data_IF_235115110692
#
_entry.id   IF_235115110692
#
_cell.length_a   1.000
_cell.length_b   1.000
_cell.length_c   1.000
_cell.angle_alpha   90.00
_cell.angle_beta   90.00
_cell.angle_gamma   90.00
#
_symmetry.space_group_name_H-M   'P 1'
#
loop_
_entity.id
_entity.type
_entity.pdbx_description
1 polymer ?
#
# COMPACT_ATOMS: atom_id res chain seq x y z
N UNK A 1 -33.65 14.60 22.85
CA UNK A 1 -32.96 13.25 22.41
C UNK A 1 -33.81 12.60 21.86
N UNK A 2 -34.38 12.37 20.61
CA UNK A 2 -35.48 12.18 20.03
C UNK A 2 -34.75 10.98 19.16
N UNK A 3 -35.21 9.62 19.57
CA UNK A 3 -34.41 8.33 19.10
C UNK A 3 -34.99 8.10 17.69
N UNK A 4 -35.10 9.24 16.60
CA UNK A 4 -36.62 8.71 15.51
C UNK A 4 -34.71 9.04 14.19
N UNK A 5 -33.79 8.73 14.48
CA UNK A 5 -32.68 8.72 13.59
C UNK A 5 -32.25 7.86 12.67
N UNK A 6 -32.47 6.41 13.10
CA UNK A 6 -31.69 5.24 13.28
C UNK A 6 -32.92 4.70 11.84
N UNK A 7 -33.97 5.27 12.09
CA UNK A 7 -34.73 3.67 10.74
C UNK A 7 -35.33 4.35 9.17
N UNK A 8 -34.52 5.57 8.83
CA UNK A 8 -34.22 5.58 7.16
C UNK A 8 -32.80 4.71 6.63
N UNK A 9 -32.46 4.06 6.94
CA UNK A 9 -31.48 3.18 6.07
C UNK A 9 -31.83 1.87 5.51
N UNK A 10 -33.16 1.75 5.07
CA UNK A 10 -33.66 0.70 4.54
C UNK A 10 -33.67 1.37 2.91
N UNK A 11 -32.50 1.65 2.73
CA UNK A 11 -32.46 1.13 0.95
C UNK A 11 -32.56 -0.15 0.34
N UNK A 12 -33.17 0.13 -0.66
CA UNK A 12 -33.30 -1.24 -1.51
C UNK A 12 -32.13 -1.65 -1.50
N UNK A 13 -32.31 -3.08 -1.38
CA UNK A 13 -30.78 -3.62 -2.08
C UNK A 13 -30.54 -3.96 -3.70
N UNK A 14 -30.16 -3.09 -4.48
CA UNK A 14 -29.62 -4.06 -5.82
C UNK A 14 -28.11 -3.71 -6.13
N UNK A 15 -27.46 -4.77 -5.06
CA UNK A 15 -26.31 -4.60 -5.87
C UNK A 15 -25.30 -5.89 -5.12
N UNK A 16 -26.21 -7.27 -5.07
CA UNK A 16 -25.76 -8.30 -4.86
C UNK A 16 -24.01 -8.53 -6.10
N UNK A 17 -23.07 -7.94 -5.82
CA UNK A 17 -22.10 -8.54 -6.24
C UNK A 17 -21.79 -10.27 -6.00
N UNK A 18 -21.89 -10.77 -6.78
CA UNK A 18 -21.52 -11.79 -6.92
C UNK A 18 -20.23 -12.43 -5.97
N UNK A 19 -20.32 -13.08 -4.97
CA UNK A 19 -19.05 -13.74 -4.03
C UNK A 19 -18.08 -14.48 -4.97
N UNK A 20 -16.97 -13.94 -4.79
CA UNK A 20 -15.50 -14.36 -5.68
C UNK A 20 -15.37 -15.84 -5.11
N UNK A 21 -15.81 -16.68 -6.04
CA UNK A 21 -15.75 -18.48 -5.51
C UNK A 21 -14.52 -18.95 -5.47
N UNK A 22 -14.29 -20.11 -5.22
CA UNK A 22 -13.23 -20.35 -4.60
C UNK A 22 -12.15 -20.10 -6.10
N UNK A 23 -12.19 -20.59 -7.06
CA UNK A 23 -11.51 -20.23 -7.88
C UNK A 23 -11.21 -18.58 -8.53
N UNK A 24 -11.83 -17.79 -8.19
CA UNK A 24 -11.72 -16.71 -8.31
C UNK A 24 -10.81 -15.96 -7.46
N UNK A 25 -11.09 -16.54 -6.34
CA UNK A 25 -9.96 -15.89 -5.49
C UNK A 25 -8.57 -16.40 -5.15
N UNK A 26 -8.38 -18.22 -5.63
CA UNK A 26 -7.22 -18.80 -5.93
C UNK A 26 -6.39 -17.93 -7.09
N UNK A 27 -7.31 -17.56 -8.51
CA UNK A 27 -6.75 -16.69 -9.38
C UNK A 27 -6.27 -15.46 -8.48
N UNK A 28 -7.02 -14.53 -7.88
CA UNK A 28 -6.51 -13.42 -7.80
C UNK A 28 -5.24 -13.54 -6.78
N UNK A 29 -5.67 -14.30 -5.89
CA UNK A 29 -4.65 -14.34 -4.99
C UNK A 29 -2.98 -15.36 -5.77
N UNK A 30 -3.07 -16.30 -6.45
CA UNK A 30 -1.96 -16.42 -6.90
C UNK A 30 -1.75 -15.71 -8.24
N UNK A 31 -2.22 -15.00 -8.71
CA UNK A 31 -1.82 -13.67 -9.72
C UNK A 31 -0.73 -13.11 -8.52
N UNK A 32 -0.94 -12.42 -7.27
CA UNK A 32 -0.37 -11.99 -6.75
C UNK A 32 0.54 -12.79 -6.52
N UNK A 33 0.54 -13.43 -5.62
CA UNK A 33 1.30 -14.54 -5.54
C UNK A 33 2.89 -15.05 -6.00
N UNK A 34 2.49 -15.08 -7.76
CA UNK A 34 3.93 -15.18 -8.99
C UNK A 34 4.32 -13.63 -8.88
N UNK A 35 3.52 -12.35 -8.75
CA UNK A 35 3.80 -11.04 -9.20
C UNK A 35 4.79 -10.85 -7.79
N UNK A 36 4.71 -11.12 -6.51
CA UNK A 36 5.44 -10.96 -5.40
C UNK A 36 7.09 -11.85 -5.75
N UNK A 37 6.28 -13.38 -6.03
CA UNK A 37 7.62 -14.05 -6.36
C UNK A 37 8.77 -13.73 -7.43
N UNK A 38 8.10 -12.95 -8.17
CA UNK A 38 8.52 -12.44 -9.57
C UNK A 38 9.62 -11.02 -9.09
N UNK A 39 8.85 -10.29 -8.37
CA UNK A 39 9.68 -9.41 -7.56
C UNK A 39 10.75 -9.73 -6.63
N UNK A 40 10.45 -10.34 -5.92
CA UNK A 40 11.77 -11.23 -4.65
C UNK A 40 12.97 -11.60 -5.41
N UNK A 41 12.41 -12.44 -6.58
CA UNK A 41 13.52 -13.69 -7.01
C UNK A 41 13.89 -13.64 -8.23
N UNK A 42 13.40 -12.21 -9.00
CA UNK A 42 14.01 -11.94 -10.33
C UNK A 42 14.24 -10.22 -10.20
N UNK A 43 13.40 -9.55 -9.99
CA UNK A 43 13.39 -8.20 -10.11
C UNK A 43 14.72 -7.63 -9.31
N UNK A 44 14.24 -7.73 -7.83
CA UNK A 44 14.86 -7.20 -6.93
C UNK A 44 16.54 -7.73 -7.26
N UNK A 45 17.43 -8.98 -7.39
CA UNK A 45 18.54 -9.46 -7.57
C UNK A 45 19.28 -8.57 -8.64
N UNK A 46 18.32 -8.24 -10.07
CA UNK A 46 18.24 -7.94 -11.10
C UNK A 46 18.60 -6.37 -11.16
N UNK A 47 18.04 -5.45 -10.12
CA UNK A 47 17.74 -4.53 -10.22
C UNK A 47 19.39 -3.81 -9.33
N UNK A 48 19.55 -5.06 -8.25
CA UNK A 48 20.93 -5.09 -7.46
C UNK A 48 22.00 -5.26 -8.44
N UNK A 49 21.94 -6.25 -9.09
CA UNK A 49 22.88 -6.84 -10.22
C UNK A 49 23.68 -5.79 -11.09
N UNK A 50 22.64 -4.71 -11.29
CA UNK A 50 22.73 -4.13 -12.59
C UNK A 50 23.13 -2.36 -11.94
N UNK A 51 23.02 -2.32 -11.00
CA UNK A 51 23.24 -1.18 -9.92
C UNK A 51 24.47 -0.83 -9.41
N UNK A 52 24.34 -1.63 -8.66
CA UNK A 52 25.05 -1.83 -7.22
C UNK A 52 24.49 -1.78 -5.66
N UNK A 53 23.44 -1.22 -6.03
CA UNK A 53 23.01 0.33 -4.90
C UNK A 53 22.41 -0.99 -3.70
N UNK A 54 21.97 -0.48 -2.90
CA UNK A 54 21.29 -0.92 -1.69
C UNK A 54 20.27 -2.03 -1.67
N UNK A 55 20.11 -3.27 -1.61
CA UNK A 55 19.21 -4.17 -1.86
C UNK A 55 17.51 -3.79 -1.40
N UNK A 56 17.38 -2.51 -0.16
CA UNK A 56 16.45 -2.15 0.23
C UNK A 56 15.59 -1.29 -0.45
N UNK A 57 16.71 -0.27 -1.11
CA UNK A 57 16.44 0.50 -2.12
C UNK A 57 15.49 -0.21 -3.74
N UNK A 58 16.64 -0.93 -3.88
CA UNK A 58 15.93 -2.08 -5.19
C UNK A 58 14.81 -2.47 -4.67
N UNK A 59 14.39 -3.04 -3.79
CA UNK A 59 13.36 -3.76 -3.47
C UNK A 59 12.34 -3.07 -3.32
N UNK A 60 11.97 -1.68 -3.00
CA UNK A 60 11.30 -0.75 -2.87
C UNK A 60 10.83 -0.10 -4.49
N UNK A 61 11.60 -0.38 -5.64
CA UNK A 61 11.01 0.31 -6.69
C UNK A 61 11.16 -0.62 -7.11
N UNK A 62 11.65 -1.87 -7.60
CA UNK A 62 11.15 -3.32 -7.83
C UNK A 62 9.86 -3.72 -7.52
N UNK A 63 9.26 -3.93 -6.37
CA UNK A 63 7.95 -3.84 -5.79
C UNK A 63 6.93 -2.28 -6.44
N UNK A 64 7.44 -1.12 -6.20
CA UNK A 64 6.57 -0.32 -7.18
C UNK A 64 6.44 -0.79 -8.34
N UNK A 65 7.82 -0.96 -9.41
CA UNK A 65 6.99 -1.54 -10.70
C UNK A 65 6.49 -2.32 -11.20
N UNK A 66 7.03 -4.11 -10.29
CA UNK A 66 6.23 -5.09 -11.10
C UNK A 66 5.34 -5.48 -10.17
N UNK A 67 4.75 -5.08 -8.82
CA UNK A 67 3.87 -5.54 -8.23
C UNK A 67 2.34 -4.36 -7.86
N UNK A 68 3.04 -3.41 -7.89
CA UNK A 68 2.23 -2.41 -7.42
C UNK A 68 1.77 -1.49 -8.81
N UNK A 69 2.72 -1.25 -9.57
CA UNK A 69 2.43 -1.19 -10.81
C UNK A 69 1.07 -1.46 -11.75
N UNK A 70 1.00 -3.11 -11.97
CA UNK A 70 0.36 -3.52 -12.70
C UNK A 70 -1.07 -3.04 -11.71
N UNK A 71 -1.05 -3.43 -10.60
CA UNK A 71 -2.24 -3.43 -10.00
C UNK A 71 -3.18 -1.98 -9.75
N UNK A 72 -2.09 -1.05 -9.71
CA UNK A 72 -2.56 0.42 -10.14
C UNK A 72 -3.22 0.74 -11.46
N UNK A 73 -2.48 0.17 -12.48
CA UNK A 73 -2.59 0.48 -14.02
C UNK A 73 -3.86 0.06 -13.77
N UNK A 74 -4.09 -1.20 -13.59
CA UNK A 74 -5.93 -2.19 -13.41
C UNK A 74 -6.51 -1.56 -13.17
N UNK A 75 -6.26 -1.14 -11.81
CA UNK A 75 -7.58 -0.22 -10.91
C UNK A 75 -7.76 1.07 -11.81
N UNK A 76 -7.06 1.89 -12.08
CA UNK A 76 -6.87 2.98 -12.97
C UNK A 76 -8.07 2.31 -14.40
N UNK A 77 -7.57 1.23 -14.97
CA UNK A 77 -8.29 1.08 -16.43
C UNK A 77 -9.44 0.75 -16.03
N UNK A 78 -9.80 0.11 -15.12
CA UNK A 78 -11.36 -0.43 -14.47
C UNK A 78 -11.61 0.92 -14.29
N UNK A 79 -11.40 1.55 -13.59
CA UNK A 79 -12.11 3.39 -13.26
C UNK A 79 -12.23 3.64 -14.34
N UNK A 80 -11.46 4.17 -15.31
CA UNK A 80 -11.59 4.21 -16.50
C UNK A 80 -12.63 4.00 -17.39
N UNK A 81 -12.88 2.95 -17.40
CA UNK A 81 -13.81 2.21 -18.50
C UNK A 81 -15.39 2.17 -17.53
N UNK A 82 -15.14 2.00 -16.81
CA UNK A 82 -16.58 2.63 -16.12
C UNK A 82 -16.95 4.06 -16.31
N UNK A 83 -16.37 4.82 -16.97
CA UNK A 83 -16.56 6.10 -17.34
C UNK A 83 -17.54 6.49 -18.41
N UNK A 84 -18.36 5.49 -18.85
CA UNK A 84 -19.74 5.15 -19.88
C UNK A 84 -20.23 6.74 -19.75
N UNK A 85 -20.98 6.86 -20.85
CA UNK A 85 -21.11 8.62 -20.53
C UNK A 85 -22.46 8.29 -20.01
N UNK A 86 -22.80 8.89 -18.47
CA UNK A 86 -23.91 9.46 -17.91
C UNK A 86 -24.39 9.06 -16.42
N UNK A 87 -23.10 8.79 -15.91
CA UNK A 87 -23.19 8.58 -14.95
C UNK A 87 -21.87 8.69 -13.51
N UNK A 88 -21.48 9.74 -13.68
CA UNK A 88 -20.32 10.32 -12.68
C UNK A 88 -20.85 11.10 -11.84
N UNK A 89 -21.14 10.82 -10.41
CA UNK A 89 -20.37 12.30 -9.38
C UNK A 89 -18.94 12.01 -9.25
N UNK A 90 -18.46 13.46 -8.88
CA UNK A 90 -17.45 13.56 -8.68
C UNK A 90 -16.48 11.94 -7.70
N UNK A 91 -15.31 11.89 -8.45
CA UNK A 91 -14.16 10.94 -8.17
C UNK A 91 -13.93 10.94 -6.77
N UNK A 92 -13.85 12.12 -6.42
CA UNK A 92 -14.08 12.34 -4.62
C UNK A 92 -15.19 11.93 -3.89
N UNK A 93 -16.97 11.84 -4.46
CA UNK A 93 -17.78 11.28 -3.98
C UNK A 93 -17.77 9.70 -4.01
N UNK A 94 -16.93 9.50 -5.05
CA UNK A 94 -16.41 7.58 -5.07
C UNK A 94 -15.49 7.19 -4.20
N UNK A 95 -14.73 7.90 -4.61
CA UNK A 95 -13.22 7.36 -3.32
C UNK A 95 -12.91 8.18 -2.00
N UNK A 96 -14.22 8.87 -1.71
CA UNK A 96 -14.47 9.65 -0.14
C UNK A 96 -13.44 10.65 0.27
N UNK A 97 -12.61 10.85 -0.89
CA UNK A 97 -11.59 12.02 -0.95
C UNK A 97 -12.20 13.34 -0.31
N UNK A 98 -12.13 13.35 0.89
CA UNK A 98 -12.51 14.16 2.21
C UNK A 98 -11.37 15.22 1.62
N UNK A 99 -11.43 16.23 1.34
CA UNK A 99 -10.60 17.69 1.59
C UNK A 99 -9.94 17.38 3.20
N UNK A 100 -8.43 17.39 3.32
CA UNK A 100 -7.82 17.29 4.46
C UNK A 100 -8.00 18.53 5.07
N UNK A 101 -8.26 18.89 6.44
CA UNK A 101 -8.12 20.63 7.27
C UNK A 101 -6.81 20.64 7.50
N UNK A 102 -6.55 21.82 7.98
CA UNK A 102 -4.99 22.10 8.23
C UNK A 102 -4.74 21.17 9.39
N UNK A 103 -5.68 21.17 10.07
CA UNK A 103 -5.18 20.29 10.98
C UNK A 103 -4.89 18.34 10.69
N UNK A 104 -5.61 18.57 10.30
CA UNK A 104 -5.23 17.02 9.60
C UNK A 104 -3.66 16.62 9.10
N UNK A 105 -3.45 17.50 7.76
CA UNK A 105 -2.34 17.85 7.29
C UNK A 105 -1.10 18.59 8.27
N UNK A 106 -1.50 18.76 9.72
CA UNK A 106 -0.71 19.07 10.57
C UNK A 106 0.00 17.32 10.96
N UNK A 107 -1.33 16.82 11.73
CA UNK A 107 -1.14 15.35 12.24
C UNK A 107 -0.58 13.99 11.34
N UNK A 108 -0.44 14.96 10.23
CA UNK A 108 -0.12 13.41 8.64
C UNK A 108 1.51 13.94 8.70
N UNK A 109 1.91 15.04 9.01
CA UNK A 109 3.09 16.01 8.46
C UNK A 109 3.48 15.65 10.09
N UNK A 110 2.96 15.95 11.14
CA UNK A 110 3.91 15.98 12.45
C UNK A 110 4.04 14.40 13.11
N UNK A 111 3.43 13.66 12.19
CA UNK A 111 3.05 11.74 12.58
C UNK A 111 4.93 11.45 11.59
N UNK A 112 4.67 12.00 10.63
CA UNK A 112 5.64 11.62 9.36
C UNK A 112 7.23 11.87 9.98
N UNK A 113 6.61 13.31 10.60
CA UNK A 113 8.17 13.53 11.11
C UNK A 113 8.52 12.66 12.59
N UNK A 114 7.55 12.78 12.86
CA UNK A 114 7.76 12.33 14.52
C UNK A 114 7.93 10.11 14.27
N UNK A 115 7.77 9.71 13.06
CA UNK A 115 8.16 8.87 13.04
C UNK A 115 9.43 8.26 12.75
N UNK A 116 10.04 9.23 11.80
CA UNK A 116 11.45 9.30 10.85
C UNK A 116 12.13 10.05 12.01
N UNK A 117 11.75 10.96 13.26
CA UNK A 117 12.87 11.33 13.99
C UNK A 117 13.05 10.04 14.84
N UNK A 118 12.62 9.17 15.67
CA UNK A 118 11.85 7.91 15.79
C UNK A 118 12.45 7.02 15.79
N UNK A 119 12.35 6.82 14.89
CA UNK A 119 13.48 5.43 13.79
C UNK A 119 15.08 6.47 13.46
N UNK A 120 14.88 7.43 13.31
CA UNK A 120 17.12 7.79 13.62
C UNK A 120 17.37 8.08 14.79
N UNK A 121 16.67 8.37 15.52
CA UNK A 121 17.08 7.98 17.26
C UNK A 121 17.00 7.07 17.55
N UNK A 122 16.31 5.85 17.41
CA UNK A 122 16.45 4.38 17.47
C UNK A 122 17.75 4.03 17.04
N UNK A 123 17.97 4.49 15.43
CA UNK A 123 19.38 3.65 14.66
C UNK A 123 20.57 4.60 15.48
N UNK A 124 20.34 5.70 15.98
CA UNK A 124 21.56 6.56 16.36
C UNK A 124 22.03 5.56 17.92
N UNK A 125 20.75 5.32 19.00
CA UNK A 125 20.88 4.45 20.22
C UNK A 125 21.98 3.46 19.99
N UNK A 126 21.53 2.83 18.75
CA UNK A 126 21.92 1.45 18.56
C UNK A 126 23.40 1.56 18.18
N UNK A 127 23.55 2.67 17.16
CA UNK A 127 25.06 2.87 17.15
C UNK A 127 25.83 3.46 17.90
N UNK A 128 25.37 3.80 18.96
CA UNK A 128 26.12 4.40 19.91
C UNK A 128 26.64 2.81 21.49
N UNK A 129 25.58 2.05 21.24
CA UNK A 129 25.87 0.61 21.93
C UNK A 129 26.05 -0.35 21.43
N UNK A 130 26.52 -0.29 19.96
CA UNK A 130 27.55 -1.07 18.98
C UNK A 130 29.12 -0.30 18.98
N UNK A 131 28.95 0.56 19.91
CA UNK A 131 30.69 0.49 20.14
C UNK A 131 31.23 -0.02 20.93
N UNK A 132 31.31 -1.40 20.69
CA UNK A 132 31.88 -2.26 21.75
C UNK A 132 31.45 -4.01 21.28
N UNK A 133 30.22 -4.18 20.71
CA UNK A 133 29.57 -5.25 20.46
C UNK A 133 29.10 -5.92 19.16
N UNK A 134 29.78 -6.62 18.27
CA UNK A 134 29.30 -7.23 17.58
C UNK A 134 27.57 -7.97 17.21
N UNK A 135 26.58 -7.15 17.05
CA UNK A 135 25.27 -7.49 17.06
C UNK A 135 24.96 -8.18 15.67
N UNK A 136 25.85 -8.45 15.05
CA UNK A 136 25.93 -9.63 13.75
C UNK A 136 25.75 -11.11 14.93
N UNK A 137 24.38 -11.72 14.09
CA UNK A 137 24.18 -13.21 14.52
C UNK A 137 25.37 -14.31 13.71
N UNK A 138 26.01 -15.24 14.81
CA UNK A 138 26.95 -15.71 14.09
C UNK A 138 26.88 -16.60 12.40
N UNK A 139 25.74 -16.33 11.93
CA UNK A 139 25.41 -16.91 10.44
C UNK A 139 25.92 -15.48 9.40
N UNK A 140 25.76 -14.84 9.52
CA UNK A 140 26.29 -13.35 8.98
C UNK A 140 28.09 -13.04 9.01
N UNK A 141 29.18 -14.07 9.38
CA UNK A 141 30.35 -13.45 9.86
C UNK A 141 31.19 -14.19 8.65
#
# INVERSE_FOLDING_TARGET
MTANGFERRQGTEPNRVPPLGLGGSAALFGVGAVLLFLTTRVAVPAFVSATGAETVVMWFLAASIVLFGPLLLTAALLLYRERRPGRLGSLGERLWLRRMNGGDWLWAVGGLAAVGVLTGAIGAALRMLQDGNNFHPSFMA
#
